data_IF_197701075085
#
_entry.id   IF_197701075085
#
_cell.length_a   1.000
_cell.length_b   1.000
_cell.length_c   1.000
_cell.angle_alpha   90.00
_cell.angle_beta   90.00
_cell.angle_gamma   90.00
#
_symmetry.space_group_name_H-M   'P 1'
#
loop_
_entity.id
_entity.type
_entity.pdbx_description
1 polymer ?
#
# COMPACT_ATOMS: atom_id res chain seq x y z
N UNK A 1 -19.11 -25.55 13.27
CA UNK A 1 -18.18 -25.90 12.72
C UNK A 1 -17.90 -24.66 12.29
N UNK A 2 -16.07 -24.76 12.13
CA UNK A 2 -15.32 -23.41 12.37
C UNK A 2 -15.00 -22.87 10.48
N UNK A 3 -15.42 -21.82 9.91
CA UNK A 3 -14.81 -21.46 8.47
C UNK A 3 -13.09 -22.09 8.84
N UNK A 4 -12.85 -22.65 7.85
CA UNK A 4 -11.48 -22.28 7.65
C UNK A 4 -11.01 -22.09 6.06
N UNK A 5 -9.78 -21.58 6.11
CA UNK A 5 -9.11 -20.75 5.50
C UNK A 5 -7.42 -21.26 5.51
N UNK A 6 -7.33 -21.06 4.10
CA UNK A 6 -5.57 -21.16 3.97
C UNK A 6 -4.77 -19.80 3.16
N UNK A 7 -3.83 -19.90 3.64
CA UNK A 7 -3.38 -17.96 3.24
C UNK A 7 -2.02 -18.45 2.82
N UNK A 8 -1.63 -17.95 1.45
CA UNK A 8 -0.11 -18.30 0.75
C UNK A 8 0.65 -16.83 0.29
N UNK A 9 1.67 -16.89 0.70
CA UNK A 9 2.62 -15.98 0.49
C UNK A 9 3.41 -16.46 -0.86
N UNK A 10 3.51 -15.08 -2.05
CA UNK A 10 4.63 -15.80 -3.18
C UNK A 10 4.90 -14.41 -3.01
N UNK A 11 6.04 -14.48 -3.82
CA UNK A 11 7.44 -13.73 -4.45
C UNK A 11 7.70 -14.13 -5.95
N UNK A 12 7.50 -12.99 -6.44
CA UNK A 12 7.42 -13.32 -8.09
C UNK A 12 6.98 -14.02 -8.69
N UNK A 13 5.59 -14.63 -7.90
CA UNK A 13 4.88 -15.54 -8.48
C UNK A 13 5.36 -16.96 -8.08
N UNK A 14 6.15 -17.35 -7.17
CA UNK A 14 6.28 -18.33 -6.54
C UNK A 14 6.08 -18.20 -5.39
N UNK A 15 5.09 -20.02 -4.83
CA UNK A 15 4.91 -19.41 -3.27
C UNK A 15 6.22 -19.73 -2.04
N UNK A 16 5.89 -19.02 -0.95
CA UNK A 16 7.15 -20.00 -0.37
C UNK A 16 6.97 -19.79 0.72
N UNK A 17 5.97 -19.68 1.48
CA UNK A 17 5.10 -19.82 2.40
C UNK A 17 3.87 -20.11 2.46
N UNK A 18 3.17 -20.38 3.81
CA UNK A 18 1.68 -20.77 3.62
C UNK A 18 1.33 -21.52 5.37
N UNK A 19 0.07 -20.52 5.62
CA UNK A 19 -0.56 -20.92 6.76
C UNK A 19 -1.81 -22.03 6.81
N UNK A 20 -2.52 -22.34 7.33
CA UNK A 20 -3.91 -22.55 8.02
C UNK A 20 -4.48 -22.20 8.86
N UNK A 21 -5.79 -21.66 8.68
CA UNK A 21 -6.31 -20.80 9.86
C UNK A 21 -8.25 -21.95 10.02
N UNK A 22 -8.57 -22.29 11.48
CA UNK A 22 -9.42 -23.26 11.65
C UNK A 22 -10.46 -22.62 11.72
N UNK A 23 -10.69 -21.38 12.32
CA UNK A 23 -11.76 -20.72 12.87
C UNK A 23 -12.20 -19.01 12.18
N UNK A 24 -13.26 -18.52 12.41
CA UNK A 24 -13.37 -17.19 11.11
C UNK A 24 -12.77 -17.11 10.00
N UNK A 25 -12.30 -17.97 9.48
CA UNK A 25 -12.04 -18.47 8.12
C UNK A 25 -12.34 -16.86 6.70
N UNK A 26 -13.26 -16.66 6.96
CA UNK A 26 -14.49 -16.14 5.89
C UNK A 26 -14.15 -14.36 5.84
N UNK A 27 -14.48 -13.08 4.64
CA UNK A 27 -13.52 -11.96 4.30
C UNK A 27 -13.34 -11.27 5.36
N UNK A 28 -14.78 -11.32 6.22
CA UNK A 28 -14.65 -9.94 6.91
C UNK A 28 -14.91 -10.86 8.74
N UNK A 29 -14.07 -11.93 8.79
CA UNK A 29 -13.31 -11.87 9.67
C UNK A 29 -11.47 -11.86 9.49
N UNK A 30 -11.12 -13.28 9.88
CA UNK A 30 -9.75 -13.42 8.97
C UNK A 30 -9.17 -12.46 7.69
N UNK A 31 -10.34 -12.59 6.65
CA UNK A 31 -9.94 -11.29 5.73
C UNK A 31 -9.38 -10.03 5.99
N UNK A 32 -10.22 -9.22 6.86
CA UNK A 32 -10.16 -8.22 7.82
C UNK A 32 -8.96 -8.31 8.66
N UNK A 33 -8.87 -8.88 9.00
CA UNK A 33 -7.58 -8.96 10.09
C UNK A 33 -6.06 -9.05 9.50
N UNK A 34 -6.18 -9.79 8.11
CA UNK A 34 -4.74 -9.83 7.27
C UNK A 34 -4.93 -8.35 6.34
N UNK A 35 -6.01 -8.31 6.41
CA UNK A 35 -5.88 -6.38 5.44
C UNK A 35 -5.64 -5.41 6.28
N UNK A 36 -5.82 -5.57 7.56
CA UNK A 36 -5.54 -4.41 8.94
C UNK A 36 -4.39 -4.15 8.67
N UNK A 37 -3.68 -5.60 8.80
CA UNK A 37 -1.68 -5.64 8.51
C UNK A 37 -1.28 -5.24 7.63
N UNK A 38 -1.84 -5.79 6.19
CA UNK A 38 -1.63 -5.64 4.68
C UNK A 38 -1.54 -4.05 4.77
N UNK A 39 -2.87 -3.19 5.47
CA UNK A 39 -2.91 -2.00 4.90
C UNK A 39 -1.57 -0.86 6.02
N UNK A 40 -1.56 -1.64 7.28
CA UNK A 40 -0.40 -0.49 7.64
C UNK A 40 0.42 -0.70 7.45
N UNK A 41 1.53 -2.07 6.44
CA UNK A 41 2.43 -2.05 6.51
C UNK A 41 3.60 -1.25 5.16
N UNK A 42 3.69 -0.77 5.29
CA UNK A 42 5.06 -0.43 3.93
C UNK A 42 5.88 -1.42 3.57
N UNK A 43 6.15 -2.12 2.65
CA UNK A 43 6.96 -2.85 1.64
C UNK A 43 8.29 -2.00 1.28
N UNK A 44 9.65 -2.87 1.51
CA UNK A 44 10.62 -1.73 1.60
C UNK A 44 11.69 -2.81 1.10
N UNK A 45 13.10 -1.98 0.02
CA UNK A 45 13.72 -3.24 -0.24
C UNK A 45 14.84 -2.55 0.61
N UNK A 46 15.67 -2.90 2.08
CA UNK A 46 16.02 -1.96 2.93
C UNK A 46 15.33 -0.99 3.62
N UNK A 47 15.83 -1.34 5.11
CA UNK A 47 14.74 0.01 6.34
C UNK A 47 16.24 1.03 6.62
N UNK A 48 15.80 1.88 6.85
CA UNK A 48 16.38 3.24 7.54
C UNK A 48 16.10 3.21 8.93
N UNK A 49 16.86 3.98 9.95
CA UNK A 49 17.21 4.12 11.42
C UNK A 49 15.81 4.71 12.00
N UNK A 50 15.25 5.11 11.03
CA UNK A 50 13.93 5.77 11.44
C UNK A 50 12.51 4.72 10.63
N UNK A 51 12.50 3.89 10.53
CA UNK A 51 11.35 2.91 10.36
C UNK A 51 11.35 2.13 11.45
N UNK A 52 10.01 1.75 11.97
CA UNK A 52 9.55 1.03 12.96
C UNK A 52 9.28 -0.35 12.87
N UNK A 53 9.44 -1.08 13.80
CA UNK A 53 8.54 -2.85 13.55
C UNK A 53 7.04 -2.66 13.60
N UNK A 54 6.28 -3.31 12.64
CA UNK A 54 5.10 -3.14 12.65
C UNK A 54 4.43 -2.12 11.42
N UNK A 55 5.24 -0.89 11.17
CA UNK A 55 5.16 -0.19 9.98
C UNK A 55 6.09 -0.55 8.61
N UNK A 56 6.68 -1.42 8.65
CA UNK A 56 7.59 -1.47 7.19
C UNK A 56 8.01 -2.96 7.41
N UNK A 57 8.09 -3.54 6.11
CA UNK A 57 8.16 -4.79 6.22
C UNK A 57 9.68 -4.74 4.96
N UNK A 58 10.39 -5.33 5.26
CA UNK A 58 11.70 -5.49 4.65
C UNK A 58 11.60 -6.83 3.88
N UNK A 59 11.01 -6.61 2.46
CA UNK A 59 10.50 -7.56 1.25
C UNK A 59 9.68 -8.63 1.86
N UNK A 60 9.01 -9.53 1.08
CA UNK A 60 8.49 -10.61 1.35
C UNK A 60 7.87 -11.62 2.24
N UNK A 61 9.24 -12.09 2.50
CA UNK A 61 9.78 -12.71 3.92
C UNK A 61 9.66 -12.04 5.00
N UNK A 62 9.80 -10.61 5.41
CA UNK A 62 9.75 -10.03 6.44
C UNK A 62 7.97 -9.94 6.46
N UNK A 63 7.43 -9.40 5.71
CA UNK A 63 5.84 -8.94 5.47
C UNK A 63 5.22 -10.77 6.42
N UNK A 64 5.64 -11.89 5.33
CA UNK A 64 4.56 -13.44 6.23
C UNK A 64 5.30 -14.07 7.58
N UNK A 65 6.27 -13.10 7.75
CA UNK A 65 6.80 -13.06 9.12
C UNK A 65 6.52 -12.49 10.34
N UNK A 66 5.88 -11.16 9.78
CA UNK A 66 5.15 -10.17 10.81
C UNK A 66 3.76 -11.04 11.02
N UNK A 67 3.26 -10.90 9.63
CA UNK A 67 1.91 -11.45 9.46
C UNK A 67 1.23 -12.79 10.28
N UNK A 68 2.22 -13.73 10.35
CA UNK A 68 2.29 -14.80 11.00
C UNK A 68 2.85 -14.62 12.57
N UNK A 69 3.31 -13.45 12.77
CA UNK A 69 3.91 -13.25 14.39
C UNK A 69 1.96 -12.76 15.05
N UNK A 70 1.61 -11.99 14.50
CA UNK A 70 0.32 -10.88 14.83
C UNK A 70 -0.43 -11.50 14.88
N UNK A 71 -0.77 -12.21 14.04
CA UNK A 71 -1.99 -13.53 14.26
C UNK A 71 -2.17 -14.53 15.39
N UNK A 72 -0.97 -15.37 15.85
CA UNK A 72 -0.22 -16.74 15.74
C UNK A 72 -0.29 -15.60 17.46
N UNK A 73 0.01 -14.58 18.04
CA UNK A 73 0.30 -13.41 19.42
C UNK A 73 -1.46 -13.46 19.83
N UNK A 74 -2.38 -13.22 18.64
CA UNK A 74 -3.54 -13.16 19.13
C UNK A 74 -4.28 -14.17 19.69
N UNK A 75 -4.05 -15.63 18.68
CA UNK A 75 -5.02 -16.45 18.67
C UNK A 75 -4.42 -17.62 19.45
N UNK A 76 -3.60 -17.23 19.79
CA UNK A 76 -3.03 -18.38 21.27
C UNK A 76 -2.62 -19.67 20.60
N UNK A 77 -2.87 -20.77 21.57
CA UNK A 77 -2.46 -21.95 20.98
C UNK A 77 -3.41 -22.78 19.93
N UNK A 78 -3.73 -22.76 18.96
CA UNK A 78 -4.74 -22.99 17.78
C UNK A 78 -4.84 -21.77 16.91
N UNK A 79 -5.44 -21.64 16.41
CA UNK A 79 -5.60 -20.19 15.39
C UNK A 79 -4.76 -20.37 14.06
N UNK A 80 -4.06 -20.22 13.91
CA UNK A 80 -2.85 -20.43 12.86
C UNK A 80 -1.70 -21.50 12.47
N UNK A 81 -1.67 -22.15 11.72
CA UNK A 81 -0.63 -23.17 11.58
C UNK A 81 -0.14 -23.44 10.20
N UNK A 82 1.87 -23.44 10.26
CA UNK A 82 2.10 -23.68 8.97
C UNK A 82 2.02 -24.18 8.26
N UNK A 83 2.07 -24.88 6.97
CA UNK A 83 1.54 -26.06 5.99
C UNK A 83 2.59 -25.38 4.68
N UNK A 84 2.37 -26.70 3.92
CA UNK A 84 3.56 -26.78 2.45
C UNK A 84 2.74 -25.20 1.79
N UNK A 85 3.90 -24.49 1.11
CA UNK A 85 3.54 -22.97 0.78
C UNK A 85 2.89 -23.60 -0.66
N UNK A 86 3.13 -24.69 -1.26
CA UNK A 86 2.61 -25.20 -2.59
C UNK A 86 1.21 -25.79 -2.29
N UNK A 87 0.38 -24.86 -3.10
CA UNK A 87 -0.98 -24.53 -3.26
C UNK A 87 -1.24 -26.35 -3.33
N UNK A 88 -0.67 -26.91 -4.66
CA UNK A 88 -1.34 -28.20 -4.94
C UNK A 88 -1.34 -29.48 -3.99
N UNK A 89 -0.28 -28.93 -2.69
CA UNK A 89 -0.45 -30.29 -1.81
C UNK A 89 -1.57 -30.05 -0.53
N UNK A 90 -2.23 -28.46 -0.92
CA UNK A 90 -3.11 -28.50 0.10
C UNK A 90 -4.55 -28.57 -0.55
N UNK A 91 -4.73 -29.35 -1.52
CA UNK A 91 -6.02 -28.81 -2.04
C UNK A 91 -7.34 -29.54 -1.41
N UNK A 92 -6.85 -30.80 -0.34
CA UNK A 92 -8.48 -31.43 0.48
C UNK A 92 -8.16 -31.56 1.64
N UNK A 93 -7.48 -29.81 1.74
CA UNK A 93 -7.70 -29.02 3.36
C UNK A 93 -8.98 -28.88 3.68
N UNK A 94 -10.13 -28.97 2.86
CA UNK A 94 -11.39 -28.53 3.32
C UNK A 94 -11.45 -27.08 3.54
N UNK A 95 -11.00 -26.31 3.15
CA UNK A 95 -10.81 -24.65 3.30
C UNK A 95 -11.97 -24.06 2.42
N UNK A 96 -12.76 -23.36 2.92
CA UNK A 96 -13.75 -22.67 2.55
C UNK A 96 -13.56 -21.50 1.87
N UNK A 97 -12.09 -20.65 2.44
CA UNK A 97 -11.30 -19.49 1.77
C UNK A 97 -9.77 -19.55 1.54
N UNK A 98 -9.48 -19.03 0.46
CA UNK A 98 -8.02 -18.84 -0.18
C UNK A 98 -7.30 -17.73 0.18
N UNK A 99 -6.40 -17.63 0.90
CA UNK A 99 -6.02 -15.68 0.73
C UNK A 99 -4.68 -16.02 -0.10
N UNK A 100 -4.22 -15.11 -1.15
CA UNK A 100 -3.14 -14.93 -1.88
C UNK A 100 -2.46 -13.94 -1.42
N UNK A 101 -1.51 -13.96 -1.38
CA UNK A 101 -1.09 -12.46 -0.78
C UNK A 101 0.24 -12.45 -1.75
N UNK A 102 0.74 -11.71 -2.68
CA UNK A 102 1.73 -11.37 -3.63
C UNK A 102 2.38 -10.43 -3.65
N UNK A 103 3.85 -10.62 -3.12
CA UNK A 103 4.63 -9.40 -3.52
C UNK A 103 5.73 -9.45 -4.51
N UNK A 104 5.92 -8.79 -5.88
CA UNK A 104 6.27 -8.72 -6.61
C UNK A 104 7.74 -7.85 -6.98
N UNK A 105 8.60 -8.04 -7.15
CA UNK A 105 9.82 -6.82 -7.39
C UNK A 105 9.65 -6.25 -8.56
N UNK A 106 9.34 -4.85 -8.82
CA UNK A 106 9.83 -4.08 -9.61
C UNK A 106 11.06 -2.98 -9.99
N UNK A 107 11.34 -3.16 -10.61
CA UNK A 107 13.19 -2.81 -10.90
C UNK A 107 13.94 -3.59 -11.42
N UNK A 108 15.30 -3.43 -10.91
CA UNK A 108 16.40 -4.30 -11.10
C UNK A 108 17.41 -3.93 -10.10
N UNK A 109 18.48 -4.82 -9.26
CA UNK A 109 19.05 -5.02 -8.23
C UNK A 109 18.79 -3.98 -6.68
N UNK A 110 19.54 -3.48 -6.25
CA UNK A 110 19.77 -2.86 -5.06
C UNK A 110 18.22 -1.44 -5.00
N UNK A 111 17.60 -1.28 -6.45
CA UNK A 111 16.66 -0.16 -6.63
C UNK A 111 15.30 -1.01 -6.85
N UNK A 112 15.04 -2.18 -6.62
CA UNK A 112 13.92 -2.81 -6.74
C UNK A 112 12.87 -2.34 -5.80
N UNK A 113 12.33 -2.03 -6.23
CA UNK A 113 10.77 -1.87 -5.02
C UNK A 113 9.74 -3.12 -5.09
N UNK A 114 9.09 -3.06 -4.23
CA UNK A 114 7.95 -4.44 -4.16
C UNK A 114 7.12 -3.67 -4.36
N UNK A 115 6.07 -4.62 -5.21
CA UNK A 115 4.63 -3.84 -5.03
C UNK A 115 4.16 -5.55 -4.27
N UNK A 116 2.57 -5.17 -3.15
CA UNK A 116 1.81 -5.95 -3.29
C UNK A 116 0.70 -6.00 -3.39
N UNK A 117 -0.53 -7.28 -3.79
CA UNK A 117 -1.44 -7.70 -4.23
C UNK A 117 -2.02 -8.39 -3.57
N UNK A 118 -3.25 -9.05 -3.59
CA UNK A 118 -3.97 -9.86 -2.54
C UNK A 118 -5.21 -10.31 -3.58
N UNK A 119 -5.27 -11.82 -3.24
CA UNK A 119 -6.41 -12.39 -4.04
C UNK A 119 -7.07 -13.14 -2.74
N UNK A 120 -8.64 -12.71 -2.75
CA UNK A 120 -9.02 -13.77 -1.86
C UNK A 120 -10.08 -14.82 -2.44
N UNK A 121 -10.15 -16.24 -2.64
CA UNK A 121 -10.86 -17.21 -3.49
C UNK A 121 -11.63 -17.38 -2.66
N UNK A 122 -12.98 -18.05 -2.99
CA UNK A 122 -13.70 -19.15 -2.58
C UNK A 122 -13.46 -20.43 -3.48
N UNK A 123 -14.13 -21.55 -3.11
CA UNK A 123 -13.64 -22.60 -3.56
C UNK A 123 -14.27 -22.93 -5.48
N UNK A 124 -14.85 -21.49 -5.65
CA UNK A 124 -15.16 -21.94 -7.29
C UNK A 124 -14.20 -20.59 -8.09
N UNK A 125 -14.42 -19.71 -7.35
CA UNK A 125 -13.69 -18.52 -8.00
C UNK A 125 -12.80 -17.03 -6.92
N UNK A 126 -12.41 -15.86 -7.66
CA UNK A 126 -11.62 -14.84 -7.24
C UNK A 126 -13.10 -14.30 -6.66
N UNK A 127 -13.35 -14.01 -5.65
CA UNK A 127 -14.41 -12.84 -4.71
C UNK A 127 -13.28 -11.20 -4.66
N UNK A 128 -12.36 -11.35 -4.44
CA UNK A 128 -11.47 -10.20 -4.59
C UNK A 128 -10.27 -10.32 -5.51
N UNK A 129 -10.00 -9.34 -5.84
CA UNK A 129 -8.20 -9.38 -6.65
C UNK A 129 -8.00 -7.49 -6.51
N UNK A 130 -6.85 -6.86 -5.88
CA UNK A 130 -6.07 -5.90 -6.03
C UNK A 130 -5.08 -5.48 -5.01
N UNK A 131 -4.82 -4.33 -4.66
CA UNK A 131 -4.17 -3.86 -3.70
C UNK A 131 -4.17 -3.90 -2.26
N UNK A 132 -3.51 -4.29 -1.60
CA UNK A 132 -3.89 -4.14 0.23
C UNK A 132 -5.21 -3.33 0.32
N UNK A 133 -4.64 -1.65 0.26
CA UNK A 133 -5.66 -0.93 0.88
C UNK A 133 -7.06 -1.04 0.39
N UNK A 134 -6.99 -1.73 -0.78
CA UNK A 134 -8.64 -1.65 -1.25
C UNK A 134 -8.92 -3.13 -0.76
N UNK A 135 -8.71 -4.58 -0.79
CA UNK A 135 -8.28 -5.42 0.17
C UNK A 135 -9.43 -5.28 1.56
N UNK A 136 -8.26 -4.63 1.99
CA UNK A 136 -8.80 -4.19 3.41
C UNK A 136 -10.28 -3.34 3.46
N UNK A 137 -11.04 -2.16 2.59
CA UNK A 137 -12.02 -1.61 2.72
C UNK A 137 -12.83 -2.69 2.42
N UNK A 138 -12.80 -3.47 1.36
CA UNK A 138 -13.44 -4.59 1.04
C UNK A 138 -13.63 -5.64 2.00
N UNK A 139 -13.05 -6.17 2.99
CA UNK A 139 -13.03 -7.46 3.63
C UNK A 139 -13.74 -6.91 5.05
N UNK A 140 -13.43 -5.37 5.41
CA UNK A 140 -14.47 -4.45 6.47
C UNK A 140 -16.00 -5.20 5.89
N UNK A 141 -16.35 -4.95 4.78
CA UNK A 141 -17.92 -4.83 4.51
C UNK A 141 -18.04 -5.80 3.28
N UNK A 142 -17.76 -6.80 3.42
CA UNK A 142 -17.86 -7.52 1.59
C UNK A 142 -19.43 -7.37 1.38
N UNK A 143 -19.51 -6.96 -0.01
CA UNK A 143 -21.42 -6.91 -0.33
C UNK A 143 -21.81 -8.46 -0.80
N UNK A 144 -22.68 -9.10 -0.32
CA UNK A 144 -23.10 -10.21 -0.71
C UNK A 144 -24.36 -9.97 -1.69
N UNK A 145 -24.86 -11.16 -2.65
CA UNK A 145 -26.06 -10.75 -3.65
C UNK A 145 -27.24 -11.42 -2.46
N UNK A 146 -28.79 -11.48 -2.96
CA UNK A 146 -29.07 -11.85 -2.63
C UNK A 146 -29.28 -13.51 -1.86
N UNK A 147 -28.44 -13.99 -2.47
CA UNK A 147 -28.03 -15.77 -2.41
C UNK A 147 -27.46 -15.61 -1.34
N UNK A 148 -26.29 -14.75 -1.00
CA UNK A 148 -25.64 -14.73 0.26
C UNK A 148 -24.09 -14.96 -0.41
N UNK A 149 -24.14 -15.18 -1.73
CA UNK A 149 -22.40 -15.02 -2.05
C UNK A 149 -22.10 -13.98 -2.64
N UNK A 150 -20.36 -13.77 -1.71
CA UNK A 150 -19.99 -12.69 -2.57
C UNK A 150 -20.18 -11.86 -3.87
N UNK A 151 -20.13 -10.51 -4.06
CA UNK A 151 -20.32 -9.91 -5.26
C UNK A 151 -18.59 -9.71 -5.24
N UNK A 152 -18.25 -10.64 -6.58
CA UNK A 152 -16.25 -10.10 -6.75
C UNK A 152 -16.42 -8.80 -7.08
N UNK A 153 -14.98 -8.61 -6.64
CA UNK A 153 -14.07 -7.21 -6.47
C UNK A 153 -12.93 -7.54 -7.61
N UNK A 154 -12.91 -7.30 -8.49
CA UNK A 154 -11.26 -7.37 -9.52
C UNK A 154 -11.31 -5.77 -9.97
N UNK A 155 -10.09 -4.95 -8.89
CA UNK A 155 -8.65 -4.60 -9.45
C UNK A 155 -7.75 -4.31 -10.38
N UNK A 156 -7.95 -4.25 -11.50
CA UNK A 156 -7.10 -4.67 -12.54
C UNK A 156 -6.27 -3.74 -12.38
N UNK A 157 -5.11 -4.25 -11.67
CA UNK A 157 -3.97 -2.74 -12.32
C UNK A 157 -3.79 -2.35 -13.44
N UNK A 158 -4.02 -0.77 -13.28
CA UNK A 158 -3.88 -0.43 -14.99
C UNK A 158 -2.23 -0.48 -15.17
N UNK A 159 -2.32 -1.04 -16.35
CA UNK A 159 -0.88 -1.12 -17.15
C UNK A 159 -0.10 -0.48 -16.88
N UNK A 160 -0.59 0.90 -17.31
CA UNK A 160 0.52 2.28 -16.91
C UNK A 160 0.21 2.68 -15.56
N UNK A 161 -0.67 2.48 -14.46
CA UNK A 161 -0.26 3.13 -13.24
C UNK A 161 0.23 1.93 -12.14
N UNK A 162 0.87 1.42 -12.09
CA UNK A 162 1.72 0.29 -11.55
C UNK A 162 1.55 1.64 -10.01
N UNK A 163 0.07 1.40 -9.47
CA UNK A 163 0.30 1.77 -8.10
C UNK A 163 1.14 1.26 -7.48
N UNK A 164 2.76 1.86 -7.40
CA UNK A 164 3.40 1.16 -6.18
C UNK A 164 2.75 1.61 -5.26
N UNK A 165 2.64 0.59 -4.65
CA UNK A 165 1.43 0.74 -3.31
C UNK A 165 1.30 2.00 -2.70
N UNK A 166 0.26 2.22 -2.45
CA UNK A 166 0.27 3.69 -1.27
C UNK A 166 1.47 2.86 -0.56
N UNK A 167 2.73 3.25 -0.43
CA UNK A 167 3.68 3.79 0.47
C UNK A 167 2.66 5.02 0.90
N UNK A 168 2.41 5.37 2.03
CA UNK A 168 2.03 6.78 2.59
C UNK A 168 3.00 7.59 1.55
N UNK A 169 2.80 8.39 0.68
CA UNK A 169 3.50 9.26 0.00
C UNK A 169 4.13 9.92 0.98
N UNK A 170 5.33 10.05 1.25
CA UNK A 170 5.36 11.03 2.79
C UNK A 170 4.74 12.22 2.02
N UNK A 171 3.88 12.66 3.05
CA UNK A 171 2.67 13.47 2.85
C UNK A 171 3.58 14.53 2.13
N UNK A 172 2.93 15.03 1.00
CA UNK A 172 3.44 16.19 -0.53
C UNK A 172 4.36 16.90 0.82
N UNK A 173 4.17 17.54 1.49
CA UNK A 173 4.33 18.49 2.89
C UNK A 173 5.62 17.40 3.46
N UNK A 174 5.88 16.64 3.77
CA UNK A 174 7.11 15.83 4.27
C UNK A 174 8.38 15.68 3.42
N UNK A 175 7.88 15.45 1.57
CA UNK A 175 8.65 15.37 0.99
C UNK A 175 9.02 16.50 0.32
N UNK A 176 8.65 17.55 0.85
CA UNK A 176 8.91 18.94 0.21
C UNK A 176 9.42 19.49 1.01
N UNK A 177 9.43 19.12 2.40
CA UNK A 177 10.63 19.53 3.72
C UNK A 177 11.80 19.14 3.86
N UNK A 178 11.43 18.11 3.64
CA UNK A 178 12.80 16.83 3.37
C UNK A 178 13.76 17.16 1.91
N UNK A 179 13.32 18.45 0.73
CA UNK A 179 13.80 19.12 -0.08
C UNK A 179 13.73 18.06 -1.63
N UNK A 180 12.83 17.08 -1.26
CA UNK A 180 12.76 16.69 -2.04
C UNK A 180 11.81 17.39 -3.69
N UNK A 181 12.44 16.73 -4.88
CA UNK A 181 11.54 17.64 -6.39
C UNK A 181 10.73 16.41 -6.13
N UNK A 182 9.30 17.57 -6.57
CA UNK A 182 8.23 16.73 -6.88
C UNK A 182 7.58 17.03 -8.58
N UNK A 183 6.53 16.40 -8.96
CA UNK A 183 5.95 16.24 -9.76
C UNK A 183 4.72 16.43 -9.42
N UNK A 184 3.45 17.85 -9.36
CA UNK A 184 2.60 17.56 -8.79
C UNK A 184 1.34 18.06 -9.45
N UNK A 185 0.23 17.45 -9.54
CA UNK A 185 -0.99 17.67 -10.61
C UNK A 185 -1.62 18.38 -9.88
N UNK A 186 -2.50 19.35 -10.37
CA UNK A 186 -3.54 20.00 -9.39
C UNK A 186 -4.49 20.10 -10.34
N UNK A 187 -5.74 20.95 -9.59
CA UNK A 187 -6.76 21.80 -10.65
C UNK A 187 -6.18 23.15 -9.84
N UNK A 188 -6.48 24.26 -10.78
CA UNK A 188 -6.38 25.62 -11.21
C UNK A 188 -8.01 26.19 -10.66
N UNK A 189 -7.92 27.70 -9.89
CA UNK A 189 -8.83 28.29 -9.53
C UNK A 189 -10.55 28.08 -10.57
N UNK A 190 -9.60 28.31 -12.12
CA UNK A 190 -10.21 28.02 -13.37
C UNK A 190 -11.06 26.97 -13.76
N UNK A 191 -10.71 25.40 -13.14
CA UNK A 191 -10.94 24.43 -13.32
C UNK A 191 -10.30 23.52 -14.37
N UNK A 192 -8.86 24.04 -14.87
CA UNK A 192 -7.90 23.69 -15.57
C UNK A 192 -6.79 22.85 -14.90
N UNK A 193 -6.54 21.78 -15.56
CA UNK A 193 -5.22 20.67 -14.72
C UNK A 193 -4.34 21.38 -14.74
N UNK A 194 -2.77 21.41 -14.36
CA UNK A 194 -1.47 21.80 -14.63
C UNK A 194 -0.80 20.81 -13.90
N UNK A 195 0.00 19.84 -14.35
CA UNK A 195 1.29 19.49 -13.61
C UNK A 195 2.21 20.38 -13.43
N UNK A 196 2.97 20.37 -12.46
CA UNK A 196 4.17 21.48 -12.38
C UNK A 196 5.38 20.60 -11.47
N UNK A 197 6.75 20.90 -11.80
CA UNK A 197 7.90 20.39 -10.80
C UNK A 197 8.07 21.40 -10.15
N UNK A 198 7.98 20.69 -9.10
CA UNK A 198 8.58 21.60 -7.48
C UNK A 198 9.03 21.19 -6.60
N UNK A 199 9.63 22.28 -6.62
CA UNK A 199 10.21 21.99 -4.54
C UNK A 199 10.92 22.82 -3.45
N UNK A 200 11.37 22.46 -2.63
CA UNK A 200 11.47 23.51 -1.24
C UNK A 200 13.16 23.50 -1.05
N UNK A 201 14.02 22.27 -1.65
CA UNK A 201 15.27 22.30 -1.72
C UNK A 201 16.19 23.39 -1.81
N UNK A 202 17.06 24.20 -1.00
CA UNK A 202 17.17 25.48 -1.26
C UNK A 202 18.65 25.13 -2.24
N UNK A 203 19.09 24.28 -2.40
CA UNK A 203 20.54 24.01 -3.51
C UNK A 203 19.75 24.54 -5.00
N UNK A 204 18.80 23.81 -5.34
CA UNK A 204 18.04 24.34 -6.70
C UNK A 204 17.30 25.43 -6.72
N UNK A 205 17.03 26.51 -5.45
CA UNK A 205 16.26 27.85 -5.84
C UNK A 205 17.68 28.52 -6.15
N UNK A 206 17.79 29.97 -7.28
CA UNK A 206 18.12 30.51 -6.82
C UNK A 206 17.97 31.57 -5.84
N UNK A 207 19.66 32.48 -5.39
CA UNK A 207 19.52 32.62 -4.15
C UNK A 207 18.86 34.12 -4.06
N UNK A 208 18.88 35.10 -5.44
CA UNK A 208 17.85 36.22 -5.84
C UNK A 208 16.14 35.88 -5.67
N UNK A 209 15.80 34.39 -5.77
CA UNK A 209 14.60 34.06 -5.71
C UNK A 209 13.70 33.45 -4.15
N UNK A 210 15.11 33.60 -2.95
CA UNK A 210 14.77 33.65 -1.85
C UNK A 210 13.81 34.40 -0.98
N UNK A 211 12.50 33.77 -0.39
CA UNK A 211 11.52 34.61 -0.15
C UNK A 211 12.66 35.26 1.13
N UNK A 212 12.29 36.77 1.10
CA UNK A 212 12.66 37.65 2.30
C UNK A 212 11.50 37.13 3.80
N UNK A 213 12.68 36.31 4.49
CA UNK A 213 11.63 35.94 5.99
C UNK A 213 12.46 34.56 6.14
N UNK A 214 12.34 34.22 7.40
CA UNK A 214 12.35 32.22 8.31
C UNK A 214 11.90 31.39 7.18
N UNK A 215 11.87 30.46 6.93
CA UNK A 215 11.52 28.84 6.74
C UNK A 215 9.60 28.91 6.96
N UNK A 216 9.37 29.69 8.57
CA UNK A 216 8.26 29.71 9.31
C UNK A 216 7.17 30.60 8.58
N UNK A 217 7.14 31.59 7.51
CA UNK A 217 6.46 32.34 6.68
C UNK A 217 5.63 30.64 5.60
N UNK A 218 6.74 29.86 5.03
CA UNK A 218 6.20 29.41 4.10
C UNK A 218 4.92 28.18 4.24
N UNK A 219 4.91 28.07 5.94
CA UNK A 219 4.05 27.15 6.53
C UNK A 219 3.01 27.30 7.18
N UNK A 220 2.37 28.75 7.40
CA UNK A 220 1.29 29.21 8.17
C UNK A 220 0.35 29.00 8.29
N UNK A 221 -0.30 28.13 6.28
CA UNK A 221 -1.51 27.79 6.39
C UNK A 221 -1.34 26.28 6.26
N UNK A 222 -1.69 25.19 7.06
CA UNK A 222 -1.29 23.54 6.51
C UNK A 222 -2.17 23.14 5.28
N UNK A 223 -2.99 23.80 4.94
CA UNK A 223 -3.70 23.80 3.04
C UNK A 223 -3.56 24.51 2.43
N UNK A 224 -2.51 25.71 2.20
CA UNK A 224 -1.59 26.01 1.74
C UNK A 224 -0.40 25.65 1.14
N UNK A 225 -0.05 25.16 0.06
CA UNK A 225 1.59 24.68 -0.29
C UNK A 225 2.11 25.93 -1.27
N UNK A 226 3.24 26.59 -0.73
CA UNK A 226 4.48 27.44 -1.28
C UNK A 226 5.58 27.46 -2.35
N UNK A 227 5.20 26.68 -3.24
CA UNK A 227 6.82 26.00 -3.68
C UNK A 227 7.17 26.71 -4.65
N UNK A 228 8.64 26.22 -5.09
CA UNK A 228 9.51 26.62 -6.24
C UNK A 228 8.96 26.05 -7.61
N UNK A 229 8.65 26.65 -8.38
CA UNK A 229 8.51 26.04 -9.69
C UNK A 229 9.47 25.61 -10.81
N UNK A 230 10.56 24.64 -10.85
CA UNK A 230 12.15 24.08 -11.32
C UNK A 230 11.58 24.91 -12.96
N UNK A 231 10.17 24.80 -13.35
CA UNK A 231 10.48 25.38 -15.23
C UNK A 231 9.89 26.50 -15.08
N UNK A 232 9.58 27.08 -14.42
CA UNK A 232 8.83 28.53 -14.94
C UNK A 232 9.89 29.36 -13.31
N UNK A 233 10.63 28.52 -13.25
CA UNK A 233 11.98 29.52 -12.08
C UNK A 233 11.22 30.55 -11.35
N UNK A 234 10.19 30.54 -10.68
CA UNK A 234 9.35 31.49 -10.07
C UNK A 234 8.79 30.44 -8.38
N UNK A 235 8.39 31.28 -7.40
CA UNK A 235 7.45 30.80 -6.52
C UNK A 235 6.06 30.61 -7.25
N UNK A 236 5.04 29.59 -6.78
CA UNK A 236 4.05 29.42 -7.30
C UNK A 236 3.21 28.82 -5.35
N UNK A 237 1.63 28.63 -5.64
CA UNK A 237 1.07 28.65 -4.54
C UNK A 237 -0.22 27.65 -5.03
N UNK A 238 -0.09 26.28 -4.46
CA UNK A 238 -1.48 25.61 -4.31
C UNK A 238 -2.19 25.40 -3.24
N UNK A 239 -3.66 24.77 -3.03
CA UNK A 239 -4.35 24.22 -2.26
C UNK A 239 -4.50 22.73 -2.03
N UNK A 240 -4.06 22.49 -0.72
CA UNK A 240 -4.11 20.55 -0.73
C UNK A 240 -5.42 19.79 -0.97
N UNK A 241 -6.33 20.71 -0.89
CA UNK A 241 -7.88 19.93 -1.60
C UNK A 241 -7.78 20.17 -3.40
N UNK A 242 -7.22 20.69 -3.27
CA UNK A 242 -7.07 20.77 -5.37
C UNK A 242 -5.93 19.54 -5.53
N UNK A 243 -5.07 19.20 -5.07
CA UNK A 243 -4.19 18.35 -5.32
C UNK A 243 -4.56 17.19 -6.31
N UNK A 244 -4.59 16.50 -7.67
CA UNK A 244 -4.75 15.43 -7.93
C UNK A 244 -4.58 14.50 -7.88
N UNK A 245 -2.84 14.75 -8.07
CA UNK A 245 -2.00 13.43 -8.05
C UNK A 245 -0.45 14.06 -7.66
N UNK A 246 0.28 13.12 -7.27
CA UNK A 246 1.78 13.74 -6.88
C UNK A 246 3.10 12.71 -7.35
N UNK A 247 4.40 12.76 -7.29
CA UNK A 247 5.00 11.89 -7.60
C UNK A 247 6.49 12.83 -7.10
N UNK A 248 7.22 11.63 -5.96
CA UNK A 248 8.80 12.02 -5.82
C UNK A 248 9.44 11.77 -6.79
N UNK A 249 11.05 12.54 -6.80
CA UNK A 249 11.63 12.65 -8.06
C UNK A 249 12.89 12.29 -7.25
#
# INVERSE_FOLDING_TARGET
MGTRSLTYFYQDGKPFAAFYRQFDGYPDGHGAEIGKILAGIRLVNGYGMSDKAGEVANGPGCLAAQIVAELKNESGIGGIYLINPDPENNKDGWQEYEYHIFVDSVGEGFKAEYVGRIECRDPERVIFSGDFASFYKWAQKPKTNKDGEYVPVIIVPNKGNVNIAQHAKPELRDALKQGSTVNVTFTKADGSRRTMRCTLNGELIPEEKYPAGTAKTLYKDPDLFKVFDLDKQDWRSFRKERVVNYEVL
#
